data_IF_722366547114
#
_entry.id   IF_722366547114
#
_cell.length_a   1.000
_cell.length_b   1.000
_cell.length_c   1.000
_cell.angle_alpha   90.00
_cell.angle_beta   90.00
_cell.angle_gamma   90.00
#
_symmetry.space_group_name_H-M   'P 1'
#
loop_
_entity.id
_entity.type
_entity.pdbx_description
1 polymer ?
#
# COMPACT_ATOMS: atom_id res chain seq x y z
N UNK A 1 -44.50 27.38 31.57
CA UNK A 1 -43.53 26.98 31.02
C UNK A 1 -43.94 25.66 29.78
N UNK A 2 -44.08 26.13 28.00
CA UNK A 2 -44.91 25.01 27.20
C UNK A 2 -43.92 24.64 26.71
N UNK A 3 -44.08 23.11 27.06
CA UNK A 3 -43.06 21.94 26.42
C UNK A 3 -42.77 22.02 25.27
N UNK A 4 -41.69 22.55 24.48
CA UNK A 4 -41.43 22.39 23.13
C UNK A 4 -41.66 21.15 22.39
N UNK A 5 -42.55 20.63 21.79
CA UNK A 5 -42.86 19.38 20.95
C UNK A 5 -41.49 20.06 19.67
N UNK A 6 -40.70 18.32 20.11
CA UNK A 6 -39.74 18.86 19.13
C UNK A 6 -40.48 17.48 18.06
N UNK A 7 -40.42 18.18 16.55
CA UNK A 7 -40.84 17.19 15.54
C UNK A 7 -40.83 15.46 15.34
N UNK A 8 -41.37 14.59 15.38
CA UNK A 8 -40.96 13.42 15.49
C UNK A 8 -40.01 13.30 14.05
N UNK A 9 -38.76 12.23 14.48
CA UNK A 9 -37.94 12.12 13.39
C UNK A 9 -38.95 11.22 12.96
N UNK A 10 -39.21 11.48 11.23
CA UNK A 10 -39.89 10.64 10.74
C UNK A 10 -38.90 9.42 10.17
N UNK A 11 -39.33 8.29 10.58
CA UNK A 11 -38.77 7.10 10.55
C UNK A 11 -38.28 6.67 9.02
N UNK A 12 -38.35 7.30 7.69
CA UNK A 12 -38.09 7.43 6.35
C UNK A 12 -36.91 8.24 6.35
N UNK A 13 -36.57 9.26 6.94
CA UNK A 13 -35.96 10.40 6.48
C UNK A 13 -34.67 9.69 6.86
N UNK A 14 -33.81 9.21 8.34
CA UNK A 14 -32.76 8.99 8.33
C UNK A 14 -32.78 7.24 7.54
N UNK A 15 -33.38 6.57 7.31
CA UNK A 15 -33.17 5.33 6.78
C UNK A 15 -33.10 5.43 5.03
N UNK A 16 -33.42 6.33 4.37
CA UNK A 16 -33.69 6.13 3.15
C UNK A 16 -32.26 6.79 2.67
N UNK A 17 -31.70 7.58 3.60
CA UNK A 17 -30.16 8.23 3.49
C UNK A 17 -28.69 6.67 3.01
N UNK A 18 -29.37 6.28 4.41
CA UNK A 18 -28.21 5.18 4.79
C UNK A 18 -28.73 3.75 3.70
N UNK A 19 -29.40 3.72 3.41
CA UNK A 19 -29.67 2.62 1.96
C UNK A 19 -29.09 2.89 0.61
N UNK A 20 -29.23 4.63 0.40
CA UNK A 20 -28.32 4.85 -0.76
C UNK A 20 -26.96 4.57 -0.72
N UNK A 21 -26.15 5.45 0.42
CA UNK A 21 -24.93 5.39 0.94
C UNK A 21 -24.48 3.81 0.42
N UNK A 22 -25.20 2.91 1.47
CA UNK A 22 -24.79 1.84 1.46
C UNK A 22 -24.92 0.82 -0.17
N UNK A 23 -25.56 1.42 -1.22
CA UNK A 23 -25.64 1.14 -2.58
C UNK A 23 -24.46 1.55 -3.23
N UNK A 24 -24.24 2.67 -3.21
CA UNK A 24 -22.94 2.93 -3.21
C UNK A 24 -21.91 2.78 -3.12
N UNK A 25 -21.38 2.55 -1.53
CA UNK A 25 -20.47 2.12 -0.78
C UNK A 25 -20.06 0.14 -1.23
N UNK A 26 -21.04 -0.08 -1.35
CA UNK A 26 -21.16 -1.35 -1.94
C UNK A 26 -20.60 -1.72 -3.35
N UNK A 27 -20.36 -1.02 -4.09
CA UNK A 27 -19.71 -0.64 -5.34
C UNK A 27 -18.43 0.29 -5.39
N UNK A 28 -18.16 0.80 -4.29
CA UNK A 28 -16.87 1.68 -4.24
C UNK A 28 -15.85 0.77 -3.46
N UNK A 29 -16.46 -0.06 -1.94
CA UNK A 29 -15.60 -1.19 -1.42
C UNK A 29 -14.57 -1.81 -2.45
N UNK A 30 -15.56 -2.83 -3.21
CA UNK A 30 -14.68 -3.82 -4.21
C UNK A 30 -13.45 -3.20 -5.27
N UNK A 31 -13.84 -1.97 -6.01
CA UNK A 31 -13.32 -0.91 -6.52
C UNK A 31 -12.15 -0.44 -5.60
N UNK A 32 -12.01 -0.33 -4.52
CA UNK A 32 -11.06 0.27 -3.58
C UNK A 32 -10.02 -0.63 -3.62
N UNK A 33 -10.16 -1.68 -2.80
CA UNK A 33 -9.17 -3.26 -2.68
C UNK A 33 -8.66 -3.74 -4.16
N UNK A 34 -8.71 -3.20 -5.19
CA UNK A 34 -8.89 -3.03 -6.49
C UNK A 34 -7.43 -2.71 -6.49
N UNK A 35 -7.70 -1.18 -6.59
CA UNK A 35 -6.96 -0.07 -6.18
C UNK A 35 -5.61 0.25 -5.36
N UNK A 36 -6.21 -0.39 -4.45
CA UNK A 36 -5.34 -0.64 -3.64
C UNK A 36 -3.94 -2.01 -4.13
N UNK A 37 -4.28 -2.67 -4.46
CA UNK A 37 -3.62 -3.74 -4.92
C UNK A 37 -2.71 -3.54 -6.21
N UNK A 38 -3.32 -2.93 -7.15
CA UNK A 38 -2.55 -2.17 -8.40
C UNK A 38 -1.38 -1.19 -7.38
N UNK A 39 -1.95 -0.23 -6.60
CA UNK A 39 -0.53 0.63 -5.99
C UNK A 39 0.26 -0.49 -5.53
N UNK A 40 0.29 -1.77 -4.34
CA UNK A 40 1.35 -2.05 -4.10
C UNK A 40 2.35 -2.53 -5.21
N UNK A 41 1.67 -3.04 -6.24
CA UNK A 41 2.21 -3.53 -7.26
C UNK A 41 2.86 -2.83 -8.04
N UNK A 42 2.31 -1.62 -8.31
CA UNK A 42 2.89 -0.19 -9.22
C UNK A 42 4.21 0.19 -8.15
N UNK A 43 4.18 0.47 -6.71
CA UNK A 43 5.15 0.30 -5.86
C UNK A 43 6.46 -0.67 -6.43
N UNK A 44 5.86 -1.70 -6.09
CA UNK A 44 7.21 -2.98 -6.26
C UNK A 44 7.74 -3.12 -7.89
N UNK A 45 6.90 -2.86 -8.46
CA UNK A 45 7.73 -2.86 -9.88
C UNK A 45 8.39 -1.55 -9.56
N UNK A 46 8.29 -0.39 -9.33
CA UNK A 46 8.92 1.11 -9.45
C UNK A 46 10.33 0.26 -8.41
N UNK A 47 10.61 0.15 -7.66
CA UNK A 47 11.99 -0.36 -6.70
C UNK A 47 12.47 -1.77 -7.32
N UNK A 48 11.96 -2.60 -7.71
CA UNK A 48 12.64 -3.56 -9.03
C UNK A 48 13.56 -2.88 -9.69
N UNK A 49 12.51 -1.95 -10.75
CA UNK A 49 12.90 -1.42 -12.31
C UNK A 49 14.60 -0.12 -11.22
N UNK A 50 14.62 -0.05 -10.33
CA UNK A 50 15.42 0.97 -9.50
C UNK A 50 16.45 -0.13 -8.81
N UNK A 51 16.18 -1.07 -8.76
CA UNK A 51 17.27 -1.68 -8.27
C UNK A 51 18.17 -2.67 -9.43
N UNK A 52 17.60 -3.06 -10.46
CA UNK A 52 17.76 -3.38 -11.95
C UNK A 52 18.86 -2.51 -12.52
N UNK A 53 18.33 -1.10 -12.87
CA UNK A 53 18.94 0.07 -12.84
C UNK A 53 20.37 0.23 -11.93
N UNK A 54 20.17 0.18 -11.01
CA UNK A 54 21.60 0.43 -10.12
C UNK A 54 22.48 -1.11 -10.25
N UNK A 55 21.92 -2.24 -10.72
CA UNK A 55 22.73 -2.73 -10.98
C UNK A 55 23.75 -2.67 -12.17
N UNK A 56 22.38 -2.56 -13.00
CA UNK A 56 23.32 -1.96 -13.86
C UNK A 56 24.50 -1.16 -14.23
N UNK A 57 24.18 -0.32 -13.63
CA UNK A 57 25.20 1.09 -13.38
C UNK A 57 26.62 0.22 -12.85
N UNK A 58 26.18 -0.40 -11.49
CA UNK A 58 27.50 -0.97 -10.79
C UNK A 58 27.98 -1.78 -11.76
N UNK A 59 27.93 -3.06 -12.52
CA UNK A 59 28.38 -3.69 -13.85
C UNK A 59 29.11 -2.52 -14.47
N UNK A 60 28.41 -1.48 -14.76
CA UNK A 60 29.07 -0.75 -16.22
C UNK A 60 30.41 -0.48 -15.15
N UNK A 61 30.46 0.63 -14.33
CA UNK A 61 31.35 0.92 -13.77
C UNK A 61 32.44 0.21 -12.82
N UNK A 62 32.04 -1.17 -12.76
CA UNK A 62 33.04 -2.38 -12.06
C UNK A 62 33.75 -3.55 -12.84
N UNK A 63 33.92 -3.36 -14.58
CA UNK A 63 34.12 -4.51 -15.33
C UNK A 63 33.25 -5.43 -15.43
N UNK A 64 32.05 -5.49 -15.09
CA UNK A 64 30.59 -6.05 -15.44
C UNK A 64 30.92 -7.42 -13.78
N UNK A 65 31.56 -6.88 -12.85
CA UNK A 65 31.18 -7.80 -11.28
C UNK A 65 30.02 -7.53 -11.08
N UNK A 66 29.10 -8.59 -10.56
CA UNK A 66 28.02 -8.09 -9.54
C UNK A 66 28.92 -7.90 -7.80
N UNK A 67 27.96 -6.98 -7.65
CA UNK A 67 27.89 -7.25 -6.18
C UNK A 67 28.39 -8.12 -5.44
N UNK A 68 29.64 -8.53 -5.00
CA UNK A 68 29.64 -9.85 -4.22
C UNK A 68 29.17 -9.40 -2.41
N UNK A 69 28.12 -10.61 -2.37
CA UNK A 69 27.46 -10.13 -1.05
C UNK A 69 28.37 -11.20 -0.13
N UNK A 70 29.19 -10.79 0.39
CA UNK A 70 30.09 -11.43 1.57
C UNK A 70 29.39 -11.10 2.81
N UNK A 71 27.91 -12.65 2.84
CA UNK A 71 27.79 -12.80 4.10
C UNK A 71 28.79 -13.20 5.02
N UNK A 72 28.83 -12.71 6.15
CA UNK A 72 29.22 -12.76 7.36
C UNK A 72 28.80 -14.08 8.04
N UNK A 73 29.17 -15.29 7.34
CA UNK A 73 29.69 -16.36 7.76
C UNK A 73 29.93 -16.88 8.94
N UNK A 74 29.59 -16.54 10.20
CA UNK A 74 29.83 -17.01 11.38
C UNK A 74 30.47 -18.09 11.81
N UNK A 75 31.59 -18.52 10.77
CA UNK A 75 32.49 -18.71 11.83
C UNK A 75 33.36 -18.17 12.37
N UNK A 76 33.65 -17.77 13.95
CA UNK A 76 34.31 -17.00 14.92
C UNK A 76 35.59 -16.52 14.70
N UNK A 77 36.10 -16.77 13.17
CA UNK A 77 37.52 -16.51 13.27
C UNK A 77 38.10 -15.07 13.24
N UNK A 78 38.66 -14.21 13.99
CA UNK A 78 38.50 -13.01 13.53
C UNK A 78 39.97 -13.26 12.94
N UNK A 79 40.05 -12.44 12.04
CA UNK A 79 40.95 -12.03 11.05
C UNK A 79 40.96 -11.21 10.22
N UNK A 80 40.63 -10.00 10.67
CA UNK A 80 41.30 -8.75 10.16
C UNK A 80 42.20 -8.37 10.90
N UNK A 81 43.61 -7.96 10.01
CA UNK A 81 44.53 -6.58 10.44
C UNK A 81 43.87 -5.58 11.04
#
# INVERSE_FOLDING_TARGET
>A
MHPRSRPPFTLIELPVVIAIIAILASLLLPALELAKEKGRQSVCMSNSKQIGLATLLYLRDYDERYPNHDWPSGNGSRTLP
#
